data_IF_047605552743
#
_entry.id   IF_047605552743
#
_cell.length_a   1.000
_cell.length_b   1.000
_cell.length_c   1.000
_cell.angle_alpha   90.00
_cell.angle_beta   90.00
_cell.angle_gamma   90.00
#
_symmetry.space_group_name_H-M   'P 1'
#
loop_
_entity.id
_entity.type
_entity.pdbx_description
1 polymer ?
#
# COMPACT_ATOMS: atom_id res chain seq x y z
N UNK A 1 -25.28 4.62 -2.79
CA UNK A 1 -23.48 5.17 -2.76
C UNK A 1 -22.52 3.93 -2.95
N UNK A 2 -21.22 4.26 -3.10
CA UNK A 2 -20.15 4.08 -2.65
C UNK A 2 -19.45 4.22 -1.59
N UNK A 3 -19.12 2.80 -0.75
CA UNK A 3 -18.27 3.45 0.85
C UNK A 3 -17.54 3.73 0.47
N UNK A 4 -17.17 4.84 1.34
CA UNK A 4 -15.50 5.54 1.43
C UNK A 4 -14.96 5.35 3.09
N UNK A 5 -13.81 4.83 3.29
CA UNK A 5 -13.43 4.58 3.88
C UNK A 5 -12.52 5.35 4.45
N UNK A 6 -12.13 5.95 5.77
CA UNK A 6 -11.18 7.79 5.95
C UNK A 6 -9.94 6.90 6.43
N UNK A 7 -8.80 7.20 5.77
CA UNK A 7 -7.62 7.27 5.82
C UNK A 7 -6.36 8.18 6.03
N UNK A 8 -5.10 8.13 6.35
CA UNK A 8 -4.47 8.94 6.68
C UNK A 8 -2.96 8.30 6.00
N UNK A 9 -2.48 9.02 5.64
CA UNK A 9 -0.36 8.74 5.33
C UNK A 9 0.46 9.37 6.21
N UNK A 10 1.09 8.78 7.09
CA UNK A 10 1.68 8.92 8.13
C UNK A 10 2.74 9.02 7.66
N UNK A 11 3.66 10.51 8.01
CA UNK A 11 5.52 10.07 7.80
C UNK A 11 6.38 9.17 8.55
N UNK A 12 6.85 8.35 8.79
CA UNK A 12 7.88 7.49 9.34
C UNK A 12 8.90 8.84 9.49
N UNK A 13 9.29 9.15 10.90
CA UNK A 13 10.19 10.46 11.01
C UNK A 13 11.69 9.82 11.72
N UNK A 14 11.72 8.70 11.89
CA UNK A 14 13.38 8.11 11.98
C UNK A 14 13.02 6.26 12.12
N UNK A 15 14.25 6.41 12.21
CA UNK A 15 14.89 4.90 12.15
C UNK A 15 14.30 3.82 13.05
N UNK A 16 14.03 4.03 13.88
CA UNK A 16 12.85 3.40 14.95
C UNK A 16 11.10 3.08 14.56
N UNK A 17 10.98 3.59 13.30
CA UNK A 17 9.71 3.59 12.51
C UNK A 17 8.69 4.55 13.86
N UNK A 18 8.88 5.34 14.40
CA UNK A 18 8.07 6.50 14.68
C UNK A 18 7.35 7.16 13.92
N UNK A 19 6.26 7.54 13.64
CA UNK A 19 5.16 8.11 12.71
C UNK A 19 4.80 9.70 13.71
N UNK A 20 4.34 10.61 12.33
CA UNK A 20 3.93 11.59 12.86
C UNK A 20 2.43 12.11 13.51
N UNK A 21 1.92 10.76 13.80
CA UNK A 21 0.46 10.97 14.55
C UNK A 21 0.24 10.07 15.45
N UNK A 22 -0.06 10.61 16.77
CA UNK A 22 -0.26 9.49 18.05
C UNK A 22 -1.62 8.65 17.54
N UNK A 23 -1.20 7.45 18.63
CA UNK A 23 -2.31 6.25 18.08
C UNK A 23 -3.79 6.29 18.70
N UNK A 24 -3.93 7.53 19.80
CA UNK A 24 -5.16 8.25 19.94
C UNK A 24 -6.01 8.53 18.65
N UNK A 25 -5.04 8.95 17.59
CA UNK A 25 -5.94 9.53 16.67
C UNK A 25 -6.18 8.47 15.62
N UNK A 26 -5.00 7.88 15.44
CA UNK A 26 -5.46 6.66 14.96
C UNK A 26 -6.61 5.87 14.65
N UNK A 27 -6.79 5.64 16.38
CA UNK A 27 -7.75 4.59 16.52
C UNK A 27 -9.32 5.34 16.29
N UNK A 28 -8.90 6.40 15.22
CA UNK A 28 -10.62 7.39 15.10
C UNK A 28 -10.78 7.00 13.09
N UNK A 29 -9.85 6.95 12.77
CA UNK A 29 -9.65 6.64 11.37
C UNK A 29 -10.04 5.01 11.08
N UNK A 30 -10.42 4.53 9.62
CA UNK A 30 -10.88 3.25 9.65
C UNK A 30 -9.17 2.63 8.98
N UNK A 31 -8.30 2.88 8.67
CA UNK A 31 -6.90 2.62 8.16
C UNK A 31 -5.96 3.56 8.14
N UNK A 32 -4.43 3.42 8.45
CA UNK A 32 -3.79 3.94 7.82
C UNK A 32 -2.59 3.29 7.51
N UNK A 33 -1.80 4.17 6.30
CA UNK A 33 -0.35 4.15 5.67
C UNK A 33 0.68 4.92 6.10
N UNK A 34 1.67 3.72 6.38
CA UNK A 34 2.68 4.65 6.25
C UNK A 34 3.66 4.71 5.78
N UNK A 35 4.83 5.87 5.76
CA UNK A 35 5.09 5.42 4.17
C UNK A 35 6.85 6.51 4.64
N UNK A 36 7.81 6.20 3.67
CA UNK A 36 9.32 7.33 4.43
C UNK A 36 9.09 8.22 3.10
N UNK A 37 9.34 9.34 3.37
CA UNK A 37 9.34 10.40 2.74
C UNK A 37 10.50 11.34 2.75
N UNK A 38 11.53 11.52 1.83
CA UNK A 38 12.75 12.49 1.86
C UNK A 38 13.27 13.67 2.67
N UNK A 39 11.34 14.76 2.72
CA UNK A 39 12.04 15.58 3.56
C UNK A 39 11.60 15.38 5.45
N UNK A 40 11.04 14.19 5.50
CA UNK A 40 10.52 13.83 6.84
C UNK A 40 11.53 13.16 7.48
N UNK A 41 12.29 12.15 6.92
CA UNK A 41 13.34 11.42 7.56
C UNK A 41 14.81 11.90 6.91
N UNK A 42 16.15 11.50 8.33
CA UNK A 42 17.18 12.10 7.65
C UNK A 42 17.28 11.43 6.35
N UNK A 43 17.58 11.79 5.15
CA UNK A 43 18.05 11.21 4.19
C UNK A 43 19.63 10.42 3.35
N UNK A 44 20.60 10.94 4.47
CA UNK A 44 22.03 10.02 5.12
C UNK A 44 21.80 9.11 5.75
N UNK A 45 20.79 8.00 5.95
CA UNK A 45 20.85 6.73 6.36
C UNK A 45 21.43 5.45 5.43
N UNK A 46 21.62 4.88 6.15
CA UNK A 46 22.05 3.74 5.32
C UNK A 46 20.81 2.72 5.42
N UNK A 47 21.19 1.30 3.85
CA UNK A 47 20.53 0.23 3.74
C UNK A 47 19.63 0.19 5.08
N UNK A 48 20.40 -0.07 5.99
CA UNK A 48 20.06 -0.73 7.54
C UNK A 48 19.18 -0.22 8.12
N UNK A 49 19.30 1.56 8.39
CA UNK A 49 18.38 2.73 8.99
C UNK A 49 17.14 2.39 8.23
N UNK A 50 16.45 3.09 7.09
CA UNK A 50 15.56 2.64 6.49
C UNK A 50 14.93 1.20 6.23
N UNK A 51 15.50 0.36 6.70
CA UNK A 51 15.00 -0.70 6.88
C UNK A 51 14.33 -1.13 8.50
N UNK A 52 14.78 -0.73 9.14
CA UNK A 52 14.94 -0.93 10.76
C UNK A 52 13.73 0.25 10.95
N UNK A 53 13.40 1.20 9.99
CA UNK A 53 11.84 2.21 9.69
C UNK A 53 11.01 1.60 9.12
N UNK A 54 11.14 0.71 8.28
CA UNK A 54 9.95 0.34 7.71
C UNK A 54 9.83 -1.28 9.15
N UNK A 55 10.58 -1.70 9.12
CA UNK A 55 10.21 -2.75 10.20
C UNK A 55 9.63 -2.57 11.86
N UNK A 56 10.24 -0.97 11.86
CA UNK A 56 9.57 -1.08 13.23
C UNK A 56 8.24 -0.30 13.49
N UNK A 57 7.90 0.72 12.23
CA UNK A 57 6.34 0.76 11.72
C UNK A 57 5.83 -0.20 11.90
N UNK A 58 5.89 -1.35 10.99
CA UNK A 58 5.04 -2.46 11.00
C UNK A 58 4.96 -3.17 12.32
N UNK A 59 5.36 -2.74 13.72
CA UNK A 59 4.98 -3.63 14.40
C UNK A 59 4.19 -2.68 15.27
N UNK A 60 3.79 -1.24 14.82
CA UNK A 60 2.18 -0.86 15.45
C UNK A 60 1.01 -1.23 14.42
N UNK A 61 0.20 -1.97 15.74
CA UNK A 61 -0.86 -2.71 14.99
C UNK A 61 -2.51 -1.48 14.18
N UNK A 62 -2.04 -0.33 14.56
CA UNK A 62 -3.32 0.45 14.14
C UNK A 62 -1.90 1.11 12.36
N UNK A 63 -1.09 0.58 11.85
CA UNK A 63 -0.47 0.48 10.78
C UNK A 63 -1.13 -0.55 9.63
N UNK A 64 -1.61 0.00 8.94
CA UNK A 64 -2.17 -1.60 8.46
C UNK A 64 -1.28 -1.45 6.82
N UNK A 65 -0.90 -0.21 6.09
CA UNK A 65 -0.23 -0.42 4.70
C UNK A 65 1.38 0.08 5.11
N UNK A 66 2.29 -0.44 4.39
CA UNK A 66 3.15 0.56 4.13
C UNK A 66 3.44 1.00 2.81
N UNK A 67 3.26 2.22 3.06
CA UNK A 67 3.03 3.38 1.26
C UNK A 67 4.26 3.37 0.86
N UNK A 68 4.12 3.03 -1.03
CA UNK A 68 5.59 3.25 -2.10
C UNK A 68 6.93 3.12 -1.40
N UNK A 69 7.21 1.72 -1.03
CA UNK A 69 8.16 1.67 -0.24
C UNK A 69 8.94 1.07 -1.50
N UNK A 70 9.94 2.19 -2.45
CA UNK A 70 10.01 2.13 -3.62
C UNK A 70 11.53 2.93 -4.03
N UNK A 71 11.65 4.43 -2.97
CA UNK A 71 12.62 5.34 -3.67
C UNK A 71 14.18 4.74 -3.43
N UNK A 72 14.74 4.95 -4.48
CA UNK A 72 15.85 4.55 -4.12
C UNK A 72 16.99 5.60 -3.49
N UNK A 73 16.67 6.79 -3.05
CA UNK A 73 17.02 7.88 -2.09
C UNK A 73 16.62 7.46 -0.52
N UNK A 74 15.71 6.15 -0.56
CA UNK A 74 16.04 5.32 0.98
C UNK A 74 16.02 4.23 0.69
N UNK A 75 17.02 3.67 0.45
CA UNK A 75 17.03 1.92 -0.34
C UNK A 75 17.45 1.44 1.38
N UNK A 76 16.41 0.22 1.38
CA UNK A 76 15.98 -0.39 2.42
C UNK A 76 16.37 -2.16 1.62
N UNK A 77 16.70 -3.44 2.65
CA UNK A 77 16.85 -4.59 2.33
C UNK A 77 15.01 -5.33 2.12
N UNK A 78 14.59 -5.13 0.88
CA UNK A 78 13.75 -5.10 0.40
C UNK A 78 13.03 -6.76 0.49
N UNK A 79 14.13 -7.56 0.85
CA UNK A 79 13.56 -8.79 1.17
C UNK A 79 12.72 -9.20 2.65
N UNK A 80 13.92 -8.46 3.77
CA UNK A 80 13.53 -7.95 5.47
C UNK A 80 12.49 -7.79 5.09
N UNK A 81 12.02 -6.42 4.44
CA UNK A 81 10.79 -5.62 4.31
C UNK A 81 9.64 -6.61 3.94
N UNK A 82 9.28 -7.35 3.11
CA UNK A 82 8.85 -8.03 2.46
C UNK A 82 8.10 -9.28 3.50
N UNK A 83 9.27 -9.95 4.38
CA UNK A 83 9.41 -10.79 5.09
C UNK A 83 8.57 -10.08 6.56
N UNK A 84 9.32 -9.02 6.93
CA UNK A 84 8.68 -8.38 8.05
C UNK A 84 7.15 -7.92 8.19
N UNK A 85 6.57 -7.92 6.83
CA UNK A 85 4.85 -7.13 6.22
C UNK A 85 4.34 -8.60 6.48
N UNK A 86 4.73 -9.59 5.84
CA UNK A 86 4.08 -10.95 6.02
C UNK A 86 3.81 -11.44 7.18
N UNK A 87 4.94 -11.24 8.11
CA UNK A 87 4.81 -12.15 9.35
C UNK A 87 3.54 -10.45 10.66
N UNK A 88 3.99 -9.30 10.43
CA UNK A 88 3.27 -8.34 10.72
C UNK A 88 1.51 -8.39 10.25
N UNK A 89 1.34 -9.15 9.16
CA UNK A 89 0.16 -9.00 8.40
C UNK A 89 0.06 -7.42 8.50
N UNK A 90 0.75 -6.99 7.50
CA UNK A 90 0.64 -5.88 6.89
C UNK A 90 0.82 -5.34 4.88
N UNK A 91 0.10 -4.92 4.59
CA UNK A 91 0.44 -4.64 3.09
C UNK A 91 1.31 -3.98 2.63
N UNK A 92 2.13 -3.91 1.69
CA UNK A 92 3.24 -3.22 0.83
C UNK A 92 2.10 -2.97 -0.70
N UNK A 93 2.58 -1.40 -0.26
CA UNK A 93 1.80 -0.69 -1.48
C UNK A 93 2.26 -1.05 -2.80
N UNK A 94 1.91 -1.14 -3.49
CA UNK A 94 2.52 -0.77 -5.34
C UNK A 94 1.47 0.21 -5.64
N UNK A 95 2.20 1.12 -5.80
CA UNK A 95 1.89 2.61 -6.08
C UNK A 95 2.35 3.04 -7.44
N UNK A 96 0.75 2.83 -8.38
CA UNK A 96 1.03 3.25 -9.94
C UNK A 96 1.37 4.31 -10.42
N UNK A 97 1.60 5.18 -9.49
CA UNK A 97 2.19 7.15 -9.87
C UNK A 97 3.31 6.93 -10.12
N UNK A 98 4.09 6.26 -8.83
CA UNK A 98 5.19 5.72 -8.51
C UNK A 98 6.29 5.24 -9.78
N UNK A 99 5.34 4.49 -10.69
CA UNK A 99 5.69 3.65 -11.78
C UNK A 99 5.89 4.69 -13.24
N UNK A 100 5.03 6.05 -12.87
CA UNK A 100 4.50 6.74 -14.36
C UNK A 100 5.98 7.76 -14.87
N UNK A 101 6.02 8.01 -15.97
CA UNK A 101 7.06 8.55 -16.85
C UNK A 101 7.51 9.78 -15.79
N UNK A 102 6.54 10.91 -15.61
CA UNK A 102 6.95 11.93 -14.63
C UNK A 102 6.61 11.68 -13.00
N UNK A 103 7.02 10.58 -12.80
CA UNK A 103 7.49 10.65 -11.37
C UNK A 103 8.40 11.30 -10.99
N UNK A 104 8.08 11.66 -9.61
CA UNK A 104 9.42 11.99 -8.54
C UNK A 104 10.22 11.01 -8.09
N UNK A 105 9.86 9.77 -8.10
CA UNK A 105 10.62 8.64 -7.71
C UNK A 105 11.13 8.20 -7.96
N UNK A 106 12.42 7.81 -7.49
CA UNK A 106 13.45 7.07 -7.86
C UNK A 106 13.57 5.87 -8.13
N UNK A 107 14.57 5.12 -9.12
CA UNK A 107 14.65 3.44 -9.23
C UNK A 107 13.21 2.76 -8.62
N UNK A 108 12.41 3.61 -8.84
CA UNK A 108 10.60 2.70 -8.64
C UNK A 108 10.72 1.59 -8.85
N UNK A 109 11.03 1.45 -10.17
CA UNK A 109 10.50 0.23 -11.12
C UNK A 109 11.73 -0.99 -10.47
N UNK A 110 12.67 -0.89 -10.67
CA UNK A 110 13.86 -1.83 -10.16
C UNK A 110 13.43 -2.41 -8.86
N UNK A 111 13.27 -0.83 -7.57
CA UNK A 111 13.06 -1.43 -6.32
C UNK A 111 12.01 -2.41 -5.83
N UNK A 112 10.68 -2.13 -7.37
CA UNK A 112 9.89 -3.07 -7.24
C UNK A 112 9.27 -4.20 -7.84
N UNK A 113 10.63 -4.80 -8.57
CA UNK A 113 10.97 -5.42 -9.07
C UNK A 113 11.68 -6.67 -8.08
N UNK A 114 12.39 -6.53 -7.18
CA UNK A 114 13.23 -6.76 -6.10
C UNK A 114 12.25 -7.06 -4.63
N UNK A 115 11.10 -5.98 -4.37
CA UNK A 115 10.22 -5.93 -3.53
C UNK A 115 9.02 -7.11 -3.47
N UNK A 116 8.44 -7.17 -5.06
CA UNK A 116 7.52 -7.60 -5.58
C UNK A 116 8.69 -9.14 -5.38
N UNK A 117 9.56 -9.69 -6.07
CA UNK A 117 10.16 -10.90 -5.49
C UNK A 117 10.15 -11.40 -4.58
N UNK A 118 10.46 -10.73 -3.59
CA UNK A 118 10.57 -11.01 -2.44
C UNK A 118 8.66 -11.48 -2.12
N UNK A 119 8.14 -10.57 -2.05
CA UNK A 119 6.27 -10.54 -2.07
C UNK A 119 6.14 -12.10 -2.47
N UNK A 120 6.42 -12.63 -3.38
CA UNK A 120 6.38 -13.99 -4.02
C UNK A 120 7.04 -15.40 -3.13
N UNK A 121 7.68 -14.79 -2.20
CA UNK A 121 8.55 -15.48 -1.96
C UNK A 121 8.20 -16.05 -0.73
N UNK A 122 7.88 -14.94 0.08
CA UNK A 122 7.25 -15.01 1.47
C UNK A 122 5.51 -15.01 1.64
N UNK A 123 4.68 -15.18 0.69
CA UNK A 123 2.92 -14.95 0.68
C UNK A 123 2.94 -13.58 1.13
N UNK A 124 4.08 -12.50 1.02
CA UNK A 124 3.35 -11.44 1.08
C UNK A 124 2.46 -10.85 0.89
N UNK A 125 1.12 -9.91 0.72
CA UNK A 125 0.17 -9.49 0.04
C UNK A 125 0.19 -7.93 0.21
N UNK A 126 0.07 -7.50 -1.23
CA UNK A 126 0.14 -5.82 -1.89
C UNK A 126 -1.18 -5.51 -2.08
N UNK A 127 -1.10 -4.27 -1.88
CA UNK A 127 -2.09 -3.65 -2.53
C UNK A 127 -1.83 -2.34 -3.43
N UNK A 128 -2.66 -2.28 -4.70
CA UNK A 128 -2.75 -1.52 -5.65
C UNK A 128 -3.13 -0.22 -5.48
N UNK A 129 -2.58 0.88 -5.37
CA UNK A 129 -3.39 2.14 -5.44
C UNK A 129 -3.01 2.77 -6.35
N UNK A 130 -3.73 4.32 -6.87
CA UNK A 130 -3.31 5.02 -7.92
C UNK A 130 -2.60 6.29 -7.51
N UNK A 131 -2.48 6.51 -5.99
CA UNK A 131 -1.44 7.86 -5.34
C UNK A 131 -2.41 8.88 -6.23
N UNK A 132 -4.00 8.49 -6.33
CA UNK A 132 -4.68 10.09 -7.21
C UNK A 132 -4.65 11.50 -6.27
N UNK A 133 -3.85 12.45 -7.09
CA UNK A 133 -3.92 14.26 -6.86
C UNK A 133 -4.97 14.86 -7.14
N UNK A 134 -5.83 14.38 -8.31
CA UNK A 134 -6.77 14.58 -9.29
C UNK A 134 -7.53 13.95 -9.41
N UNK A 135 -8.67 13.66 -9.87
CA UNK A 135 -10.03 13.52 -10.27
C UNK A 135 -9.73 12.16 -10.96
N UNK A 136 -8.87 12.52 -12.44
CA UNK A 136 -8.62 11.62 -13.34
C UNK A 136 -7.47 11.02 -13.26
N UNK A 137 -6.97 11.05 -11.95
CA UNK A 137 -5.62 9.75 -11.43
C UNK A 137 -6.23 8.82 -10.79
N UNK A 138 -7.67 9.27 -10.18
CA UNK A 138 -8.08 8.01 -8.91
C UNK A 138 -8.55 7.17 -9.81
N UNK A 139 -8.28 5.67 -9.54
CA UNK A 139 -8.18 4.55 -9.86
C UNK A 139 -7.27 3.92 -11.14
N UNK A 140 -6.11 5.08 -11.40
CA UNK A 140 -5.28 4.87 -12.53
C UNK A 140 -4.26 4.03 -12.01
N UNK A 141 -4.80 2.55 -12.31
CA UNK A 141 -3.34 1.61 -12.24
C UNK A 141 -2.59 0.58 -13.01
N UNK A 142 -2.65 1.22 -14.17
CA UNK A 142 -2.63 0.83 -15.65
C UNK A 142 -0.63 0.70 -15.30
N UNK A 143 -0.01 1.20 -14.96
CA UNK A 143 1.75 1.01 -14.69
C UNK A 143 1.78 -0.22 -13.86
N UNK A 144 1.01 0.04 -12.58
CA UNK A 144 0.72 -1.54 -11.77
C UNK A 144 1.09 -2.72 -12.27
N UNK A 145 -0.32 -2.57 -12.77
CA UNK A 145 -0.96 -4.08 -14.06
C UNK A 145 0.06 -4.62 -14.88
N UNK A 146 0.52 -3.56 -15.21
CA UNK A 146 1.97 -4.03 -16.37
C UNK A 146 3.10 -4.48 -15.83
N UNK A 147 3.65 -3.40 -14.72
CA UNK A 147 4.51 -4.48 -13.75
C UNK A 147 4.13 -6.05 -13.25
N UNK A 148 3.09 -5.71 -12.81
CA UNK A 148 2.32 -7.18 -12.11
C UNK A 148 2.22 -8.47 -13.35
N UNK A 149 2.15 -8.31 -14.23
CA UNK A 149 1.66 -8.65 -15.56
C UNK A 149 3.39 -9.37 -16.51
N UNK A 150 4.74 -8.33 -16.00
CA UNK A 150 5.71 -8.66 -16.36
C UNK A 150 6.42 -9.82 -15.40
N UNK A 151 5.84 -9.48 -14.55
CA UNK A 151 6.70 -10.38 -13.20
C UNK A 151 5.79 -11.47 -12.90
N UNK A 152 4.54 -11.92 -13.87
CA UNK A 152 3.91 -12.85 -13.60
C UNK A 152 3.15 -13.27 -12.11
N UNK A 153 3.03 -11.86 -11.72
CA UNK A 153 3.09 -11.79 -9.95
C UNK A 153 1.57 -12.77 -9.87
N UNK A 154 1.46 -13.03 -8.88
CA UNK A 154 -0.11 -14.08 -8.12
C UNK A 154 -0.71 -13.76 -7.96
N UNK A 155 -2.09 -13.61 -8.43
CA UNK A 155 -3.52 -12.82 -8.30
C UNK A 155 -3.77 -12.93 -6.82
N UNK A 156 -3.51 -14.02 -5.92
CA UNK A 156 -3.80 -14.65 -4.66
C UNK A 156 -3.48 -13.57 -4.12
N UNK A 157 -1.93 -12.75 -3.87
CA UNK A 157 -1.30 -12.28 -3.22
C UNK A 157 -1.67 -10.53 -3.42
N UNK A 158 -2.61 -10.64 -4.77
CA UNK A 158 -3.21 -9.03 -4.86
C UNK A 158 -4.75 -8.81 -3.87
N UNK A 159 -4.73 -7.81 -3.19
CA UNK A 159 -6.04 -7.82 -2.25
C UNK A 159 -7.09 -6.82 -2.98
N UNK A 160 -6.47 -5.94 -3.86
CA UNK A 160 -7.57 -5.38 -4.85
C UNK A 160 -8.95 -6.31 -5.42
N UNK A 161 -8.35 -7.51 -5.71
CA UNK A 161 -9.18 -8.81 -6.35
C UNK A 161 -10.39 -9.29 -5.30
N UNK A 162 -10.22 -8.51 -4.28
CA UNK A 162 -11.76 -9.07 -3.72
C UNK A 162 -11.52 -8.34 -2.20
N UNK A 163 -12.76 -8.19 -1.90
CA UNK A 163 -13.14 -7.13 -0.48
C UNK A 163 -12.82 -8.00 0.65
N UNK A 164 -13.59 -8.92 0.82
CA UNK A 164 -12.85 -10.23 2.04
C UNK A 164 -10.98 -10.49 2.20
N UNK A 165 -10.15 -10.16 0.87
CA UNK A 165 -9.12 -10.05 1.27
C UNK A 165 -8.36 -8.64 2.04
N UNK A 166 -9.25 -7.91 1.80
CA UNK A 166 -8.98 -6.08 2.07
C UNK A 166 -9.46 -6.45 3.78
N UNK A 167 -10.58 -6.77 3.83
CA UNK A 167 -10.93 -6.85 5.09
C UNK A 167 -10.36 -7.91 6.19
N UNK A 168 -10.11 -9.25 5.74
CA UNK A 168 -8.87 -9.87 6.80
C UNK A 168 -7.55 -8.67 7.41
N UNK A 169 -7.52 -7.58 6.68
CA UNK A 169 -6.26 -7.00 7.13
C UNK A 169 -7.08 -5.64 7.91
N UNK A 170 -7.72 -5.03 7.52
CA UNK A 170 -8.40 -3.65 8.23
C UNK A 170 -9.81 -3.84 8.63
N UNK A 171 -9.16 -3.61 10.13
CA UNK A 171 -10.68 -3.79 11.03
C UNK A 171 -11.88 -3.45 10.60
N UNK A 172 -12.01 -2.14 10.16
CA UNK A 172 -13.19 -1.52 9.74
C UNK A 172 -14.15 -1.73 8.89
N UNK A 173 -13.30 -2.13 7.45
CA UNK A 173 -13.65 -3.08 6.83
C UNK A 173 -14.43 -4.20 6.59
N UNK A 174 -13.59 -5.35 7.54
CA UNK A 174 -14.36 -6.10 7.68
C UNK A 174 -15.88 -5.96 8.73
N UNK A 175 -15.82 -5.16 9.63
CA UNK A 175 -16.92 -4.49 10.56
C UNK A 175 -17.83 -3.98 9.24
N UNK A 176 -18.00 -3.54 8.28
CA UNK A 176 -18.41 -2.96 7.35
C UNK A 176 -19.31 -3.67 6.87
N UNK A 177 -18.46 -4.52 6.26
CA UNK A 177 -19.18 -5.88 5.54
C UNK A 177 -20.00 -6.95 6.42
N UNK A 178 -19.93 -6.81 7.59
CA UNK A 178 -20.99 -7.64 8.34
C UNK A 178 -22.01 -6.80 8.90
N UNK A 179 -21.60 -5.80 9.40
CA UNK A 179 -22.80 -5.04 10.07
C UNK A 179 -23.91 -4.36 8.35
N UNK A 180 -23.26 -3.93 7.38
CA UNK A 180 -23.64 -3.34 5.82
C UNK A 180 -23.56 -4.23 5.24
N UNK A 181 -23.86 -5.61 4.99
CA UNK A 181 -23.50 -5.76 3.79
C UNK A 181 -24.18 -5.52 2.46
N UNK A 182 -25.29 -4.81 2.33
CA UNK A 182 -25.87 -4.10 1.20
C UNK A 182 -25.31 -3.05 0.67
N UNK A 183 -24.53 -2.03 1.34
CA UNK A 183 -23.47 -1.44 0.94
C UNK A 183 -22.41 -1.38 -0.26
N UNK A 184 -22.48 -3.28 -0.27
CA UNK A 184 -21.04 -3.80 -0.71
C UNK A 184 -22.37 -4.21 -2.40
N UNK A 185 -23.55 -4.55 -2.17
CA UNK A 185 -24.00 -5.48 -2.89
C UNK A 185 -24.06 -4.97 -3.67
N UNK A 186 -24.64 -3.01 -4.29
CA UNK A 186 -24.45 -2.38 -4.94
C UNK A 186 -23.54 -2.06 -5.73
N UNK A 187 -22.34 -2.13 -5.34
CA UNK A 187 -21.48 -2.12 -6.01
C UNK A 187 -21.10 -3.17 -6.78
N UNK A 188 -21.23 -4.31 -6.38
CA UNK A 188 -20.88 -5.83 -7.00
C UNK A 188 -21.51 -6.13 -8.53
N UNK A 189 -23.16 -5.27 -7.77
CA UNK A 189 -24.12 -6.27 -9.20
C UNK A 189 -24.30 -5.01 -10.32
N UNK A 190 -23.54 -4.15 -10.28
CA UNK A 190 -23.31 -3.20 -11.57
C UNK A 190 -21.92 -2.81 -11.84
N UNK A 191 -21.39 -3.72 -12.86
CA UNK A 191 -20.04 -3.69 -13.31
C UNK A 191 -20.24 -2.84 -14.64
N UNK A 192 -19.47 -1.53 -14.15
CA UNK A 192 -19.67 -0.10 -14.95
C UNK A 192 -19.40 -0.30 -16.50
N UNK A 193 -20.60 -0.32 -16.63
CA UNK A 193 -20.69 -0.79 -18.14
C UNK A 193 -19.71 -0.10 -19.24
N UNK A 194 -19.35 -0.42 -20.15
CA UNK A 194 -18.12 -0.15 -21.30
C UNK A 194 -18.81 1.01 -21.74
N UNK A 195 -18.29 2.38 -21.42
CA UNK A 195 -18.21 3.16 -22.67
C UNK A 195 -18.11 3.18 -23.68
N UNK A 196 -19.02 2.04 -24.71
CA UNK A 196 -19.10 2.55 -26.14
C UNK A 196 -19.32 3.74 -26.44
N UNK A 197 -18.06 4.55 -26.61
CA UNK A 197 -18.39 5.87 -27.27
C UNK A 197 -17.89 5.63 -29.09
N UNK A 198 -19.02 5.57 -30.05
CA UNK A 198 -18.62 5.28 -31.45
C UNK A 198 -17.82 6.85 -31.64
#
# INVERSE_FOLDING_TARGET
>A
GIPVLMETELNILDHTGRVDLEDHYLQKIDYAIASLHTPCIDNHGTVSDYTNAYLGVMENPLIHIIGHPDDSRLPADWTAVAAAAAKHHKFLELNSHSLAPNSSRKGARENYEQLLTACMRYGTSIIIDSDAHCENDVGNHEMAHRLLADLHFPEELVVNTSLSKAAAFIPSLDRLLKEEPELFYNALSHPQGGNNRT
#
